data_IF_756399770373
#
_entry.id   IF_756399770373
#
_cell.length_a   1.000
_cell.length_b   1.000
_cell.length_c   1.000
_cell.angle_alpha   90.00
_cell.angle_beta   90.00
_cell.angle_gamma   90.00
#
_symmetry.space_group_name_H-M   'P 1'
#
loop_
_entity.id
_entity.type
_entity.pdbx_description
1 polymer ?
#
# COMPACT_ATOMS: atom_id res chain seq x y z
N UNK A 1 17.13 -15.22 1.08
CA UNK A 1 16.16 -15.93 1.42
C UNK A 1 15.66 -17.44 1.36
N UNK A 2 14.94 -18.13 2.44
CA UNK A 2 14.77 -19.22 1.70
C UNK A 2 13.29 -19.11 0.64
N UNK A 3 13.53 -19.38 -0.31
CA UNK A 3 12.06 -19.41 -0.69
C UNK A 3 11.62 -21.13 -0.98
N UNK A 4 9.93 -20.95 -0.90
CA UNK A 4 9.22 -22.05 -0.89
C UNK A 4 8.42 -22.23 -1.66
N UNK A 5 7.82 -22.78 -2.74
CA UNK A 5 6.34 -22.79 -3.33
C UNK A 5 5.53 -23.69 -2.26
N UNK A 6 4.29 -22.65 -1.88
CA UNK A 6 3.41 -23.70 -1.36
C UNK A 6 2.27 -23.78 -2.08
N UNK A 7 1.50 -25.04 -2.23
CA UNK A 7 0.01 -25.37 -3.04
C UNK A 7 -1.05 -24.48 -2.00
N UNK A 8 -1.86 -23.48 -2.68
CA UNK A 8 -2.70 -22.40 -2.39
C UNK A 8 -3.59 -22.72 -3.10
N UNK A 9 -5.22 -23.28 -2.56
CA UNK A 9 -6.38 -23.24 -3.38
C UNK A 9 -6.50 -22.39 -3.76
N UNK A 10 -7.52 -22.43 -5.23
CA UNK A 10 -8.16 -21.08 -5.74
C UNK A 10 -8.86 -20.43 -5.02
N UNK A 11 -10.16 -20.94 -4.46
CA UNK A 11 -10.68 -20.70 -3.61
C UNK A 11 -10.81 -19.88 -2.24
N UNK A 12 -9.19 -20.22 -1.74
CA UNK A 12 -8.79 -19.50 -0.84
C UNK A 12 -8.18 -17.47 -1.51
N UNK A 13 -7.83 -17.76 -2.79
CA UNK A 13 -7.79 -16.38 -3.34
C UNK A 13 -8.98 -15.79 -3.66
N UNK A 14 -9.70 -16.48 -4.57
CA UNK A 14 -11.05 -15.79 -4.65
C UNK A 14 -11.54 -15.44 -3.01
N UNK A 15 -11.58 -16.09 -2.28
CA UNK A 15 -12.12 -15.44 -1.14
C UNK A 15 -11.28 -14.39 -0.25
N UNK A 16 -10.22 -14.32 -0.62
CA UNK A 16 -9.31 -13.14 -0.46
C UNK A 16 -9.91 -12.05 -0.55
N UNK A 17 -9.81 -12.19 -2.30
CA UNK A 17 -9.99 -11.14 -3.23
C UNK A 17 -11.68 -10.43 -2.73
N UNK A 18 -12.71 -11.36 -2.72
CA UNK A 18 -13.41 -10.79 -2.05
C UNK A 18 -14.18 -10.40 -1.02
N UNK A 19 -13.84 -10.76 -0.05
CA UNK A 19 -13.26 -10.15 1.14
C UNK A 19 -12.89 -8.71 1.28
N UNK A 20 -11.52 -8.54 0.61
CA UNK A 20 -11.17 -7.39 0.33
C UNK A 20 -11.82 -6.36 -0.56
N UNK A 21 -12.30 -6.81 -1.77
CA UNK A 21 -13.38 -5.55 -2.32
C UNK A 21 -14.73 -5.33 -1.68
N UNK A 22 -14.97 -6.10 -0.85
CA UNK A 22 -16.24 -5.63 0.26
C UNK A 22 -16.11 -5.22 1.21
N UNK A 23 -14.68 -4.69 1.65
CA UNK A 23 -14.39 -4.26 3.01
C UNK A 23 -14.02 -2.98 1.99
N UNK A 24 -13.55 -2.68 1.16
CA UNK A 24 -13.19 -1.42 0.72
C UNK A 24 -14.24 -0.40 -0.20
N UNK A 25 -15.01 -1.45 -0.52
CA UNK A 25 -16.33 -1.17 -1.37
C UNK A 25 -17.04 0.05 0.07
N UNK A 26 -17.40 -1.22 1.31
CA UNK A 26 -17.87 -0.06 2.28
C UNK A 26 -17.16 0.94 2.79
N UNK A 27 -15.81 0.97 2.62
CA UNK A 27 -14.60 1.92 3.24
C UNK A 27 -15.00 3.13 2.25
N UNK A 28 -15.21 2.88 1.02
CA UNK A 28 -15.66 3.74 -0.55
C UNK A 28 -16.90 4.12 0.09
N UNK A 29 -18.11 3.90 0.55
CA UNK A 29 -19.36 4.22 0.45
C UNK A 29 -18.84 5.17 1.88
N UNK A 30 -18.39 4.91 2.99
CA UNK A 30 -18.15 5.51 3.67
C UNK A 30 -17.46 6.98 3.57
N UNK A 31 -17.00 7.52 3.00
CA UNK A 31 -15.91 8.46 2.53
C UNK A 31 -17.01 9.24 1.40
N UNK A 32 -17.54 8.50 0.92
CA UNK A 32 -18.77 9.27 -0.08
C UNK A 32 -19.59 9.90 0.53
N UNK A 33 -20.52 8.96 1.40
CA UNK A 33 -21.31 9.64 2.57
C UNK A 33 -20.82 10.82 3.47
N UNK A 34 -19.66 10.75 3.80
CA UNK A 34 -19.04 11.27 5.13
C UNK A 34 -18.78 12.76 4.03
N UNK A 35 -18.19 12.96 3.00
CA UNK A 35 -18.46 14.10 1.94
C UNK A 35 -19.68 14.61 1.34
N UNK A 36 -20.36 13.69 1.27
CA UNK A 36 -21.81 14.61 1.10
C UNK A 36 -22.15 15.31 2.37
N UNK A 37 -22.36 14.67 3.80
CA UNK A 37 -22.69 14.83 4.86
C UNK A 37 -21.70 16.18 5.53
N UNK A 38 -20.74 16.76 4.73
CA UNK A 38 -19.67 17.78 5.22
C UNK A 38 -20.22 18.74 3.78
N UNK A 39 -20.16 18.52 2.46
CA UNK A 39 -21.18 19.67 1.74
C UNK A 39 -22.49 20.24 1.83
N UNK A 40 -22.94 19.01 2.97
CA UNK A 40 -24.28 19.90 3.21
C UNK A 40 -24.58 20.62 4.46
N UNK A 41 -23.51 21.24 4.92
CA UNK A 41 -23.10 21.89 6.48
C UNK A 41 -23.37 23.29 5.68
N UNK A 42 -23.74 24.57 6.00
CA UNK A 42 -23.89 25.60 5.69
C UNK A 42 -22.30 26.23 5.64
N UNK A 43 -21.64 25.88 6.95
CA UNK A 43 -19.99 25.84 7.50
C UNK A 43 -19.51 24.28 7.87
N UNK A 44 -19.23 24.19 7.31
CA UNK A 44 -18.00 23.13 7.47
C UNK A 44 -16.99 23.50 8.81
N UNK A 45 -16.88 22.74 9.04
CA UNK A 45 -15.46 22.51 10.48
C UNK A 45 -14.25 22.93 9.67
N UNK A 46 -13.30 22.91 10.42
CA UNK A 46 -11.63 23.22 9.45
C UNK A 46 -11.53 21.50 9.11
N UNK A 47 -11.56 20.64 10.01
CA UNK A 47 -11.24 19.22 9.04
C UNK A 47 -12.41 18.65 8.10
N UNK A 48 -14.10 19.17 8.09
CA UNK A 48 -14.81 18.68 6.82
C UNK A 48 -14.15 19.70 5.89
N UNK A 49 -13.61 20.77 5.47
CA UNK A 49 -13.69 21.64 4.76
C UNK A 49 -12.44 20.71 4.33
N UNK A 50 -11.04 20.44 4.99
CA UNK A 50 -9.66 19.95 4.51
C UNK A 50 -10.13 18.40 3.60
N UNK A 51 -10.81 17.88 4.23
CA UNK A 51 -11.40 16.66 3.85
C UNK A 51 -12.00 16.78 2.58
N UNK A 52 -12.75 17.48 2.33
CA UNK A 52 -13.55 18.00 0.85
C UNK A 52 -12.41 18.14 0.00
N UNK A 53 -11.25 19.33 0.44
CA UNK A 53 -10.28 19.28 -0.11
C UNK A 53 -9.20 17.77 -0.76
N UNK A 54 -9.39 17.01 -0.15
CA UNK A 54 -8.52 16.02 -0.12
C UNK A 54 -9.31 15.09 -1.07
N UNK A 55 -10.45 15.00 -0.83
CA UNK A 55 -11.79 13.77 -1.13
C UNK A 55 -11.03 13.27 -2.67
N UNK A 56 -10.74 13.95 -4.00
CA UNK A 56 -10.45 13.76 -5.47
C UNK A 56 -9.09 12.05 -4.91
N UNK A 57 -7.90 13.09 -4.44
CA UNK A 57 -6.86 12.22 -4.28
C UNK A 57 -7.18 11.02 -3.54
N UNK A 58 -8.43 10.82 -2.43
CA UNK A 58 -8.32 9.86 -2.06
C UNK A 58 -9.38 8.95 -2.90
N UNK A 59 -10.41 9.21 -3.28
CA UNK A 59 -10.93 8.52 -4.68
C UNK A 59 -10.09 8.43 -5.69
N UNK A 60 -8.90 8.68 -5.96
CA UNK A 60 -8.00 8.08 -6.89
C UNK A 60 -7.32 6.95 -6.29
N UNK A 61 -7.00 7.38 -5.57
CA UNK A 61 -6.00 5.72 -4.60
C UNK A 61 -6.99 4.96 -4.06
N UNK A 62 -8.24 4.90 -4.11
CA UNK A 62 -9.18 3.81 -3.59
C UNK A 62 -9.57 3.33 -5.21
N UNK A 63 -9.23 4.02 -5.94
CA UNK A 63 -9.66 3.25 -7.36
C UNK A 63 -8.56 2.51 -8.09
N UNK A 64 -7.27 3.13 -7.80
CA UNK A 64 -6.40 2.60 -8.56
C UNK A 64 -5.96 1.08 -7.62
N UNK A 65 -6.08 1.16 -6.75
CA UNK A 65 -6.11 0.53 -5.89
C UNK A 65 -6.82 -1.04 -5.86
N UNK A 66 -8.32 -0.63 -6.11
CA UNK A 66 -9.14 -1.63 -6.76
C UNK A 66 -8.85 -2.22 -8.39
N UNK A 67 -8.52 -1.44 -9.24
CA UNK A 67 -7.91 -1.89 -10.39
C UNK A 67 -6.99 -2.06 -10.42
N UNK A 68 -5.51 -2.40 -9.56
CA UNK A 68 -4.61 -3.48 -9.70
C UNK A 68 -4.74 -4.51 -8.56
N UNK A 69 -5.76 -4.65 -7.81
CA UNK A 69 -6.00 -5.81 -7.06
C UNK A 69 -7.03 -6.67 -7.96
N UNK A 70 -7.97 -6.62 -8.63
CA UNK A 70 -8.40 -6.76 -10.23
C UNK A 70 -8.00 -7.33 -10.67
N UNK A 71 -7.25 -6.64 -11.44
CA UNK A 71 -5.42 -7.08 -11.76
C UNK A 71 -5.25 -8.35 -11.56
N UNK A 72 -4.92 -8.55 -10.38
CA UNK A 72 -3.82 -9.42 -9.25
C UNK A 72 -4.83 -10.32 -9.10
N UNK A 73 -6.08 -10.00 -9.01
CA UNK A 73 -7.32 -11.59 -9.25
C UNK A 73 -7.14 -12.21 -10.74
N UNK A 74 -7.23 -11.47 -11.81
CA UNK A 74 -7.37 -12.25 -13.07
C UNK A 74 -5.68 -12.85 -13.30
N UNK A 75 -5.30 -12.35 -13.20
CA UNK A 75 -3.96 -12.85 -12.96
C UNK A 75 -3.59 -13.70 -12.43
N UNK A 76 -4.30 -14.42 -11.53
CA UNK A 76 -3.82 -15.14 -9.88
C UNK A 76 -4.85 -16.52 -10.52
N UNK A 77 -6.21 -16.18 -11.22
CA UNK A 77 -7.67 -17.59 -11.06
C UNK A 77 -6.82 -18.67 -10.79
N UNK A 78 -5.88 -18.94 -11.96
CA UNK A 78 -5.96 -20.36 -12.40
C UNK A 78 -4.39 -21.05 -11.85
N UNK A 79 -3.45 -20.09 -10.66
CA UNK A 79 -2.59 -20.04 -10.45
C UNK A 79 -2.60 -21.04 -9.26
N UNK A 80 -1.99 -21.81 -9.20
CA UNK A 80 -2.17 -23.10 -7.72
C UNK A 80 -1.15 -23.11 -7.06
N UNK A 81 -0.33 -22.50 -7.27
CA UNK A 81 0.98 -22.15 -6.08
C UNK A 81 1.30 -20.65 -6.30
N UNK A 82 1.73 -20.49 -5.01
CA UNK A 82 2.12 -19.23 -4.23
C UNK A 82 3.76 -19.25 -3.80
N UNK A 83 4.39 -18.34 -4.00
CA UNK A 83 5.78 -17.72 -3.51
C UNK A 83 5.51 -17.83 -1.98
N UNK A 84 6.28 -18.12 -1.17
CA UNK A 84 6.11 -18.23 0.36
C UNK A 84 7.81 -17.61 0.45
N UNK A 85 8.08 -16.56 1.30
CA UNK A 85 9.40 -16.66 1.88
C UNK A 85 9.64 -16.37 3.64
N UNK A 86 10.67 -16.56 4.32
CA UNK A 86 10.87 -16.11 5.71
C UNK A 86 10.73 -14.80 5.83
N UNK A 87 9.94 -14.50 6.90
CA UNK A 87 9.72 -12.92 6.61
C UNK A 87 10.40 -12.28 7.54
N UNK A 88 11.20 -11.36 8.11
CA UNK A 88 11.43 -11.12 9.62
C UNK A 88 10.11 -10.51 10.14
N UNK A 89 9.57 -10.31 9.80
CA UNK A 89 8.52 -9.94 10.39
C UNK A 89 8.07 -8.16 11.30
N UNK A 90 9.27 -7.77 11.42
CA UNK A 90 8.86 -6.36 11.96
C UNK A 90 11.03 -5.78 11.06
N UNK A 91 10.91 -5.52 9.60
CA UNK A 91 12.06 -5.20 8.84
C UNK A 91 11.89 -3.67 9.66
N UNK A 92 13.49 -3.65 10.03
CA UNK A 92 13.94 -2.20 10.67
C UNK A 92 15.48 -1.82 10.36
N UNK A 93 15.86 -0.92 9.86
CA UNK A 93 17.37 -0.23 10.00
C UNK A 93 18.04 -0.64 11.64
N UNK A 94 17.03 -0.32 12.49
CA UNK A 94 17.58 -1.07 13.75
C UNK A 94 18.27 -2.00 13.77
N UNK A 95 17.14 -3.00 13.02
CA UNK A 95 17.55 -4.27 13.09
C UNK A 95 18.89 -4.92 12.22
N UNK A 96 19.09 -3.80 11.31
CA UNK A 96 20.42 -4.61 10.89
C UNK A 96 21.88 -3.92 11.23
N UNK A 97 22.76 -5.00 11.45
CA UNK A 97 23.67 -4.67 12.31
C UNK A 97 24.89 -4.83 10.40
N UNK A 98 26.23 -4.28 11.25
CA UNK A 98 27.20 -4.50 10.07
C UNK A 98 27.97 -5.44 10.87
N UNK A 99 28.86 -6.57 10.44
CA UNK A 99 30.07 -7.34 11.70
C UNK A 99 31.69 -6.45 11.02
N UNK A 100 32.35 -6.64 11.39
CA UNK A 100 33.23 -6.24 11.23
C UNK A 100 34.58 -5.99 9.73
N UNK A 101 34.07 -6.75 9.07
CA UNK A 101 34.23 -7.69 7.70
C UNK A 101 33.28 -6.51 6.89
N UNK A 102 32.54 -5.89 7.29
CA UNK A 102 31.29 -4.75 6.65
C UNK A 102 29.85 -5.34 5.96
N UNK A 103 29.80 -6.84 6.15
CA UNK A 103 29.02 -8.43 6.01
C UNK A 103 27.64 -7.28 6.99
N UNK A 104 26.53 -7.28 6.38
CA UNK A 104 25.26 -6.81 7.10
C UNK A 104 24.53 -8.13 7.22
N UNK A 105 23.89 -7.77 8.52
CA UNK A 105 22.90 -8.94 9.33
C UNK A 105 21.48 -8.54 9.48
N UNK A 106 20.74 -9.19 9.04
CA UNK A 106 19.32 -8.77 10.42
C UNK A 106 19.40 -9.61 12.31
N UNK A 107 18.72 -9.08 12.88
CA UNK A 107 18.62 -9.46 14.46
C UNK A 107 16.95 -9.28 14.33
N UNK A 108 16.67 -10.15 15.75
CA UNK A 108 15.04 -9.54 16.29
C UNK A 108 14.28 -10.84 15.56
N UNK A 109 14.89 -11.64 15.04
CA UNK A 109 13.13 -12.39 14.40
C UNK A 109 12.64 -13.08 15.04
N UNK A 110 12.00 -12.53 16.08
CA UNK A 110 11.37 -13.20 17.19
C UNK A 110 9.90 -13.52 16.42
N UNK A 111 9.74 -11.89 15.85
CA UNK A 111 8.23 -12.12 15.11
C UNK A 111 8.32 -12.95 13.17
N UNK A 112 9.43 -13.69 13.26
CA UNK A 112 9.43 -14.24 11.60
C UNK A 112 8.33 -15.10 11.81
N UNK A 113 7.82 -15.44 10.38
CA UNK A 113 6.87 -16.41 9.76
C UNK A 113 7.28 -16.44 8.09
N UNK A 114 6.57 -17.81 8.19
CA UNK A 114 6.45 -17.93 6.59
C UNK A 114 5.16 -17.07 5.92
N UNK A 115 5.64 -16.49 5.19
CA UNK A 115 4.54 -15.49 4.03
C UNK A 115 4.97 -14.76 3.09
N UNK A 116 3.68 -14.02 2.17
CA UNK A 116 4.27 -13.41 0.92
C UNK A 116 5.03 -12.27 0.69
N UNK A 117 6.33 -12.14 -0.09
CA UNK A 117 7.33 -11.32 0.26
C UNK A 117 6.85 -9.53 0.63
N UNK A 118 5.77 -9.72 -0.36
CA UNK A 118 5.28 -8.09 -0.02
C UNK A 118 5.12 -7.58 1.25
N UNK A 119 4.80 -8.65 2.31
CA UNK A 119 4.33 -8.29 3.80
C UNK A 119 5.29 -7.80 4.71
N UNK A 120 6.58 -8.24 4.35
CA UNK A 120 7.48 -7.00 5.08
C UNK A 120 7.60 -5.73 4.60
N UNK A 121 7.70 -5.99 3.00
CA UNK A 121 7.93 -4.26 2.27
C UNK A 121 7.26 -3.34 2.68
N UNK A 122 5.31 -3.64 2.37
CA UNK A 122 4.66 -3.04 2.99
C UNK A 122 4.50 -2.46 4.15
N UNK A 123 4.80 -2.60 5.34
CA UNK A 123 4.85 -2.02 6.34
C UNK A 123 6.15 -1.13 6.78
N UNK A 124 7.19 -1.09 6.06
CA UNK A 124 8.57 -0.96 6.02
C UNK A 124 8.51 0.44 5.01
N UNK A 125 7.94 0.24 3.76
CA UNK A 125 7.34 1.48 2.96
C UNK A 125 6.50 2.59 3.85
N UNK A 126 5.81 1.83 4.17
CA UNK A 126 4.30 3.25 5.13
C UNK A 126 5.14 3.79 5.76
N UNK A 127 5.81 3.43 7.02
CA UNK A 127 6.70 3.65 7.82
C UNK A 127 7.63 5.29 7.13
N UNK A 128 8.74 4.64 6.07
CA UNK A 128 9.71 5.11 5.51
C UNK A 128 8.93 6.29 4.36
N UNK A 129 7.47 6.41 4.17
CA UNK A 129 7.00 7.23 3.93
C UNK A 129 5.91 8.46 4.40
N UNK A 130 6.02 7.99 5.63
CA UNK A 130 5.55 8.27 6.87
C UNK A 130 6.09 9.77 7.37
N UNK A 131 6.38 10.96 6.02
CA UNK A 131 6.94 12.20 6.05
C UNK A 131 6.49 13.47 5.76
N UNK A 132 6.87 14.59 5.59
CA UNK A 132 6.82 15.53 4.70
C UNK A 132 6.24 15.37 3.02
N UNK A 133 5.62 15.87 2.14
CA UNK A 133 5.49 15.57 1.32
C UNK A 133 6.75 15.91 0.58
N UNK A 134 7.10 14.87 -0.11
CA UNK A 134 8.74 14.33 -1.06
C UNK A 134 8.51 13.84 -2.12
N UNK A 135 9.50 13.85 -3.03
CA UNK A 135 9.74 13.24 -4.17
C UNK A 135 10.16 11.64 -3.62
N UNK A 136 9.73 10.50 -4.00
CA UNK A 136 9.94 9.00 -3.31
C UNK A 136 10.59 8.54 -4.32
N UNK A 137 11.96 9.05 -4.98
CA UNK A 137 13.13 8.65 -5.85
C UNK A 137 13.95 7.61 -5.05
N UNK A 138 14.23 7.85 -4.04
CA UNK A 138 15.48 7.00 -3.25
C UNK A 138 14.22 6.02 -2.40
N UNK A 139 13.47 5.80 -2.15
CA UNK A 139 12.12 4.73 -1.87
C UNK A 139 12.28 3.96 -2.78
N UNK A 140 12.35 4.61 -4.11
CA UNK A 140 12.15 3.40 -5.53
C UNK A 140 13.38 3.23 -5.75
N UNK A 141 13.76 3.76 -5.72
CA UNK A 141 15.53 3.26 -5.79
C UNK A 141 15.73 2.00 -4.71
N UNK A 142 15.57 1.98 -3.50
CA UNK A 142 15.48 0.84 -2.71
C UNK A 142 14.73 -0.46 -2.89
N UNK A 143 13.14 0.23 -3.39
CA UNK A 143 12.27 -0.94 -3.84
C UNK A 143 13.19 -1.93 -5.25
N UNK A 144 13.70 -1.62 -6.04
CA UNK A 144 14.71 -2.25 -7.13
C UNK A 144 16.16 -2.66 -6.84
N UNK A 145 16.22 -2.18 -5.93
CA UNK A 145 17.79 -3.02 -4.93
C UNK A 145 17.28 -4.24 -4.62
N UNK A 146 16.05 -3.59 -4.24
CA UNK A 146 15.53 -5.67 -3.39
C UNK A 146 15.16 -6.27 -4.35
N UNK A 147 14.39 -5.69 -5.34
CA UNK A 147 13.50 -6.53 -6.42
C UNK A 147 15.07 -6.89 -7.48
N UNK A 148 16.10 -6.83 -7.66
CA UNK A 148 17.51 -6.89 -8.16
C UNK A 148 17.39 -8.55 -7.63
N UNK A 149 17.91 -8.99 -6.22
CA UNK A 149 17.71 -9.66 -5.73
C UNK A 149 16.30 -11.13 -5.24
N UNK A 150 15.48 -10.22 -5.29
CA UNK A 150 14.28 -11.30 -5.04
C UNK A 150 13.15 -10.31 -6.27
N UNK A 151 13.56 -11.02 -7.46
CA UNK A 151 12.24 -10.01 -8.34
C UNK A 151 10.41 -10.55 -7.92
N UNK A 152 9.79 -9.59 -8.17
CA UNK A 152 8.23 -10.29 -8.04
C UNK A 152 7.92 -10.53 -9.30
N UNK A 153 6.85 -11.39 -9.13
CA UNK A 153 6.37 -12.17 -9.90
C UNK A 153 5.17 -10.84 -10.88
N UNK A 154 4.97 -11.02 -12.17
CA UNK A 154 3.88 -9.87 -12.29
C UNK A 154 2.60 -9.52 -11.14
N UNK A 155 1.98 -10.66 -11.04
CA UNK A 155 0.77 -11.06 -9.79
C UNK A 155 0.70 -10.37 -8.15
N UNK A 156 2.58 -10.60 -7.99
CA UNK A 156 2.56 -9.87 -6.71
C UNK A 156 2.99 -8.69 -6.21
N UNK A 157 3.41 -8.01 -7.76
CA UNK A 157 3.53 -6.85 -8.25
C UNK A 157 2.28 -6.18 -7.86
N UNK A 158 1.24 -6.82 -9.06
CA UNK A 158 -0.22 -5.67 -8.97
C UNK A 158 -0.62 -5.36 -7.41
N UNK A 159 -0.51 -6.52 -6.34
CA UNK A 159 -0.94 -6.51 -5.73
C UNK A 159 0.14 -5.94 -4.34
N UNK A 160 0.84 -5.93 -4.38
CA UNK A 160 1.87 -4.89 -3.69
C UNK A 160 1.61 -3.19 -4.55
N UNK A 161 1.43 -2.60 -4.95
CA UNK A 161 1.30 -1.94 -5.98
C UNK A 161 -0.36 -1.43 -5.15
N UNK A 162 -1.29 -2.05 -5.50
CA UNK A 162 -2.67 -2.29 -5.06
C UNK A 162 -2.62 -1.83 -3.24
N UNK A 163 -2.14 -2.56 -2.40
CA UNK A 163 -2.03 -2.15 -0.53
C UNK A 163 -1.01 -1.32 -0.74
N UNK A 164 -0.01 -0.87 -1.57
CA UNK A 164 0.48 0.46 -1.03
C UNK A 164 -0.01 1.37 -1.08
N UNK A 165 -0.98 1.62 -2.06
CA UNK A 165 -2.13 2.61 -2.90
C UNK A 165 -3.00 3.12 -1.81
N UNK A 166 -3.34 1.72 -1.31
CA UNK A 166 -5.00 2.00 -0.64
C UNK A 166 -4.93 2.94 0.90
N UNK A 167 -5.87 4.02 0.74
CA UNK A 167 -5.91 5.31 2.10
C UNK A 167 -6.51 4.86 3.08
N UNK A 168 -6.29 3.29 3.95
CA UNK A 168 -6.48 3.19 5.27
C UNK A 168 -6.79 4.08 6.09
N UNK A 169 -5.22 5.10 6.66
CA UNK A 169 -5.44 4.95 7.46
C UNK A 169 -5.96 7.04 7.60
N UNK A 170 -6.27 6.86 6.36
CA UNK A 170 -7.37 8.67 5.92
C UNK A 170 -8.54 7.96 6.49
N UNK A 171 -9.40 7.18 5.56
CA UNK A 171 -10.12 6.42 6.18
C UNK A 171 -10.54 6.07 7.86
N UNK A 172 -9.92 5.89 8.32
CA UNK A 172 -9.53 5.31 9.57
C UNK A 172 -9.83 6.78 10.77
N UNK A 173 -9.06 7.69 9.93
CA UNK A 173 -9.50 9.22 10.46
C UNK A 173 -10.36 10.16 10.73
N UNK A 174 -11.11 9.89 9.27
CA UNK A 174 -12.07 10.25 8.67
C UNK A 174 -13.45 9.45 9.47
N UNK A 175 -13.37 8.33 9.71
CA UNK A 175 -14.32 7.21 10.57
C UNK A 175 -14.42 7.89 12.07
N UNK A 176 -12.81 8.23 12.88
CA UNK A 176 -13.06 8.38 14.21
C UNK A 176 -13.53 10.11 14.69
N UNK A 177 -13.20 10.53 13.42
CA UNK A 177 -13.85 12.16 13.62
C UNK A 177 -15.49 11.92 13.35
N UNK A 178 -16.24 10.99 12.74
CA UNK A 178 -17.75 10.85 12.64
C UNK A 178 -18.25 10.35 13.57
N UNK A 179 -17.12 9.73 14.09
CA UNK A 179 -18.17 8.58 15.05
C UNK A 179 -17.84 9.86 16.56
N UNK A 180 -17.39 10.71 16.67
CA UNK A 180 -16.93 11.48 17.82
C UNK A 180 -18.56 11.41 19.07
N UNK A 181 -18.16 11.53 19.99
CA UNK A 181 -19.42 11.46 20.94
C UNK A 181 -19.06 13.13 21.70
N UNK A 182 -18.27 13.46 21.75
CA UNK A 182 -18.13 14.92 22.36
C UNK A 182 -17.04 15.78 21.77
N UNK A 183 -16.98 16.91 21.83
CA UNK A 183 -16.61 17.99 21.04
C UNK A 183 -14.63 17.21 21.20
N UNK A 184 -14.23 17.94 20.01
CA UNK A 184 -12.64 17.05 19.45
C UNK A 184 -11.97 18.34 19.70
N UNK A 185 -10.79 18.30 19.33
CA UNK A 185 -9.88 19.13 19.23
C UNK A 185 -9.50 18.68 17.84
N UNK A 186 -10.47 20.25 16.81
CA UNK A 186 -10.24 20.34 15.67
C UNK A 186 -9.01 20.48 15.13
N UNK A 187 -7.93 21.20 15.82
CA UNK A 187 -6.14 21.26 15.35
C UNK A 187 -5.96 19.73 15.25
N UNK A 188 -6.10 19.09 16.44
CA UNK A 188 -5.16 17.76 16.06
C UNK A 188 -5.82 16.65 15.22
N UNK A 189 -7.36 16.72 14.98
CA UNK A 189 -7.80 16.00 13.54
C UNK A 189 -7.13 16.49 12.81
N UNK A 190 -7.49 17.99 12.19
CA UNK A 190 -6.98 18.23 10.96
C UNK A 190 -5.18 17.96 11.15
N UNK A 191 -4.44 18.23 11.68
CA UNK A 191 -2.83 17.74 11.38
C UNK A 191 -2.84 16.28 11.26
N UNK A 192 -3.99 15.31 12.00
CA UNK A 192 -3.94 13.50 11.97
C UNK A 192 -4.28 13.58 10.16
N UNK A 193 -5.30 14.14 10.04
CA UNK A 193 -5.72 14.23 8.52
C UNK A 193 -4.67 14.72 7.26
N UNK A 194 -4.03 15.75 7.89
CA UNK A 194 -3.07 16.51 7.00
C UNK A 194 -1.43 15.03 6.95
N UNK A 195 -1.48 14.25 7.94
CA UNK A 195 -0.17 13.97 7.89
C UNK A 195 -0.69 12.40 7.35
N UNK A 196 -1.81 11.90 7.35
CA UNK A 196 -2.11 10.82 6.71
C UNK A 196 -2.75 11.32 4.61
N UNK A 197 -2.85 12.63 4.40
CA UNK A 197 -2.61 12.99 3.05
C UNK A 197 -1.45 13.11 2.71
N UNK A 198 -0.20 13.21 3.39
CA UNK A 198 0.82 13.57 3.03
C UNK A 198 1.88 11.68 3.17
N UNK A 199 1.29 11.26 3.41
CA UNK A 199 1.42 9.59 3.50
C UNK A 199 0.78 8.97 2.34
N UNK A 200 -0.32 9.68 2.04
CA UNK A 200 -0.99 9.04 0.54
C UNK A 200 -0.50 9.69 -0.83
N UNK A 201 -0.14 11.17 -0.42
CA UNK A 201 0.59 11.85 -1.75
C UNK A 201 1.82 11.12 -1.86
N UNK A 202 2.77 11.02 -1.03
CA UNK A 202 4.35 9.84 -0.96
C UNK A 202 4.11 8.62 -1.54
N UNK A 203 2.68 7.92 -1.30
CA UNK A 203 2.72 6.23 -1.23
C UNK A 203 1.98 6.67 -3.48
N UNK A 204 1.14 7.69 -3.42
CA UNK A 204 0.50 8.23 -4.75
C UNK A 204 2.13 7.85 -5.65
N UNK A 205 2.88 9.19 -5.41
CA UNK A 205 4.32 9.04 -6.53
C UNK A 205 4.66 7.84 -6.50
N UNK A 206 5.13 6.76 -5.41
CA UNK A 206 5.93 5.81 -5.58
C UNK A 206 5.13 4.64 -6.61
N UNK A 207 3.88 4.76 -6.23
CA UNK A 207 2.92 3.13 -7.18
C UNK A 207 2.72 3.95 -8.52
N UNK A 208 2.73 5.68 -8.87
CA UNK A 208 2.99 5.83 -10.32
C UNK A 208 4.28 5.48 -11.08
N UNK A 209 4.43 5.95 -10.46
CA UNK A 209 6.38 5.40 -10.76
C UNK A 209 6.62 4.14 -11.06
N UNK A 210 6.14 3.07 -10.32
CA UNK A 210 6.55 1.71 -10.30
C UNK A 210 5.52 1.61 -11.42
N UNK A 211 4.58 1.85 -11.59
CA UNK A 211 3.60 1.22 -13.18
C UNK A 211 3.59 1.55 -13.94
N UNK A 212 4.59 3.39 -14.27
CA UNK A 212 5.17 3.72 -15.49
C UNK A 212 6.64 3.14 -15.56
N UNK A 213 7.27 2.61 -14.42
CA UNK A 213 8.93 1.54 -14.74
C UNK A 213 8.00 0.08 -15.42
N UNK A 214 7.45 -0.43 -14.73
CA UNK A 214 6.95 -1.62 -14.81
C UNK A 214 6.31 -1.83 -16.74
N UNK A 215 5.26 -0.74 -16.96
CA UNK A 215 4.94 -0.66 -18.17
C UNK A 215 5.75 -0.32 -19.23
N UNK A 216 6.75 0.19 -18.85
CA UNK A 216 8.08 0.36 -19.87
C UNK A 216 8.50 -0.25 -20.53
N UNK A 217 9.15 -1.55 -19.35
CA UNK A 217 9.41 -2.79 -19.20
C UNK A 217 8.99 -3.52 -19.83
N UNK A 218 7.63 -3.65 -19.49
CA UNK A 218 6.60 -4.69 -20.52
C UNK A 218 7.02 -4.35 -22.09
N UNK A 219 7.10 -3.13 -22.58
CA UNK A 219 6.64 -2.98 -24.04
C UNK A 219 8.36 -3.21 -24.69
N UNK A 220 9.26 -2.73 -23.96
CA UNK A 220 11.12 -3.20 -23.95
C UNK A 220 10.79 -4.61 -24.34
N UNK A 221 10.22 -5.52 -23.63
CA UNK A 221 10.25 -7.29 -23.92
C UNK A 221 9.18 -7.36 -25.12
N UNK A 222 8.12 -6.74 -25.11
CA UNK A 222 7.62 -7.19 -26.21
C UNK A 222 8.06 -6.73 -27.93
N UNK A 223 8.96 -5.50 -27.40
CA UNK A 223 9.48 -4.63 -28.99
C UNK A 223 10.85 -6.00 -29.48
N UNK A 224 11.39 -6.26 -27.88
CA UNK A 224 13.16 -7.45 -27.84
C UNK A 224 12.43 -8.89 -28.59
N UNK A 225 11.63 -8.76 -28.61
CA UNK A 225 10.67 -10.51 -29.09
C UNK A 225 10.32 -10.96 -30.12
N UNK A 226 9.73 -9.24 -30.66
CA UNK A 226 9.63 -9.11 -32.61
C UNK A 226 11.32 -8.74 -32.97
N UNK A 227 12.34 -8.70 -33.02
CA UNK A 227 13.13 -8.37 -33.42
C UNK A 227 13.82 -9.16 -33.70
#
# INVERSE_FOLDING_TARGET
MSVKEMEISTEVKQEHYEKTVKEWEKEEEFINGFLESCENRVYMSPFELTFCLYYIQISQAIQFAKQKLETWNEKTKEQKKTRTVTLHGKVSPEHFLFDERGYGYFINFEKARQGSPIQDLLPFLARSLKTQPKYGDEIIDWIYVYLKYFPFREDEMQLFMSYLAFPSGIIRVAETYHQRKAEVDERKFVQKLQRQYWLLSNTGYVVTKIDELEKQKEQAKQEGAQS
#
